data_IF_565887833799
#
_entry.id   IF_565887833799
#
_cell.length_a   1.000
_cell.length_b   1.000
_cell.length_c   1.000
_cell.angle_alpha   90.00
_cell.angle_beta   90.00
_cell.angle_gamma   90.00
#
_symmetry.space_group_name_H-M   'P 1'
#
loop_
_entity.id
_entity.type
_entity.pdbx_description
1 polymer ?
#
# COMPACT_ATOMS: atom_id res chain seq x y z
N UNK A 1 2.65 -25.03 28.20
CA UNK A 1 2.80 -23.74 28.17
C UNK A 1 2.43 -23.35 26.52
N UNK A 2 1.26 -22.62 26.69
CA UNK A 2 0.55 -22.09 25.83
C UNK A 2 1.21 -20.12 25.50
N UNK A 3 1.69 -20.44 24.33
CA UNK A 3 2.27 -19.00 23.99
C UNK A 3 0.91 -18.15 23.39
N UNK A 4 0.77 -17.10 24.06
CA UNK A 4 -0.23 -16.07 23.70
C UNK A 4 0.52 -15.35 23.15
N UNK A 5 0.44 -15.02 21.06
CA UNK A 5 1.03 -14.13 20.33
C UNK A 5 0.27 -13.10 20.56
N UNK A 6 0.16 -12.44 21.54
CA UNK A 6 -0.23 -10.45 21.71
C UNK A 6 0.02 -9.76 20.56
N UNK A 7 -1.23 -9.90 19.40
CA UNK A 7 -1.19 -9.16 18.45
C UNK A 7 -0.38 -8.13 18.93
N UNK A 8 0.41 -7.30 18.39
CA UNK A 8 0.93 -6.21 18.92
C UNK A 8 -0.16 -4.80 17.45
N UNK A 9 -1.50 -4.61 18.34
CA UNK A 9 -2.10 -4.14 17.52
C UNK A 9 -2.16 -2.19 17.27
N UNK A 10 -0.83 -1.95 18.03
CA UNK A 10 -0.45 -0.51 18.46
C UNK A 10 -0.55 -0.03 16.36
N UNK A 11 -0.97 0.96 16.21
CA UNK A 11 -1.45 1.16 15.01
C UNK A 11 -0.15 2.15 14.33
N UNK A 12 0.46 0.82 13.95
CA UNK A 12 2.07 1.21 13.30
C UNK A 12 1.14 1.44 11.59
N UNK A 13 0.27 1.34 11.30
CA UNK A 13 -0.29 2.17 10.16
C UNK A 13 0.47 3.86 9.31
N UNK A 14 1.02 2.63 8.39
CA UNK A 14 2.35 4.12 7.73
C UNK A 14 1.38 4.85 6.89
N UNK A 15 0.75 5.99 7.34
CA UNK A 15 0.15 7.32 6.29
C UNK A 15 0.41 7.10 4.93
N UNK A 16 -0.74 7.06 4.13
CA UNK A 16 -0.86 6.58 3.02
C UNK A 16 -0.80 8.16 2.76
N UNK A 17 0.07 8.27 1.37
CA UNK A 17 0.95 9.99 0.73
C UNK A 17 -0.53 10.26 -0.14
N UNK A 18 -1.21 11.27 -0.13
CA UNK A 18 -2.06 12.13 -0.65
C UNK A 18 -1.85 11.42 -1.68
N UNK A 19 -0.75 11.50 -2.46
CA UNK A 19 -0.31 11.30 -4.26
C UNK A 19 -0.89 9.80 -4.41
N UNK A 20 -0.31 8.70 -3.67
CA UNK A 20 -0.97 7.43 -3.88
C UNK A 20 -1.94 7.42 -3.64
N UNK A 21 -2.64 8.07 -2.47
CA UNK A 21 -3.93 7.58 -2.34
C UNK A 21 -5.09 8.56 -3.23
N UNK A 22 -4.87 9.39 -3.74
CA UNK A 22 -5.31 10.26 -5.44
C UNK A 22 -5.21 9.22 -6.25
N UNK A 23 -3.85 8.02 -6.77
CA UNK A 23 -3.66 7.59 -7.70
C UNK A 23 -4.41 5.91 -7.90
N UNK A 24 -4.74 5.69 -6.15
CA UNK A 24 -5.59 4.71 -5.56
C UNK A 24 -7.06 4.49 -6.27
N UNK A 25 -7.77 5.81 -5.60
CA UNK A 25 -8.73 6.40 -6.19
C UNK A 25 -9.53 6.62 -7.24
N UNK A 26 -8.56 7.07 -8.20
CA UNK A 26 -8.34 7.19 -9.54
C UNK A 26 -9.20 5.80 -10.42
N UNK A 27 -8.67 4.74 -9.71
CA UNK A 27 -9.10 3.46 -10.38
C UNK A 27 -10.46 2.28 -9.26
N UNK A 28 -11.42 2.46 -9.27
CA UNK A 28 -12.34 2.15 -9.03
C UNK A 28 -11.79 0.37 -8.40
N UNK A 29 -11.41 -0.54 -9.12
CA UNK A 29 -11.38 -1.32 -9.44
C UNK A 29 -9.59 -2.28 -8.92
N UNK A 30 -8.76 -0.97 -8.90
CA UNK A 30 -7.00 -0.79 -7.77
C UNK A 30 -7.84 -0.75 -6.65
N UNK A 31 -8.72 0.54 -6.51
CA UNK A 31 -8.87 0.55 -4.96
C UNK A 31 -9.93 -0.16 -4.03
N UNK A 32 -10.62 -1.18 -4.89
CA UNK A 32 -10.88 -2.48 -4.13
C UNK A 32 -9.83 -3.47 -4.25
N UNK A 33 -9.01 -3.63 -4.80
CA UNK A 33 -7.95 -4.62 -4.12
C UNK A 33 -7.13 -4.04 -3.41
N UNK A 34 -6.84 -2.69 -3.16
CA UNK A 34 -5.60 -2.07 -2.33
C UNK A 34 -6.52 -1.85 -1.23
N UNK A 35 -7.76 -1.92 -0.94
CA UNK A 35 -8.08 -2.24 0.79
C UNK A 35 -7.47 -3.56 1.13
N UNK A 36 -7.80 -4.58 0.71
CA UNK A 36 -7.38 -5.91 1.52
C UNK A 36 -6.10 -6.17 1.61
N UNK A 37 -5.01 -5.37 0.27
CA UNK A 37 -3.78 -5.63 0.18
C UNK A 37 -2.68 -4.72 1.60
N UNK A 38 -3.50 -3.39 1.89
CA UNK A 38 -2.97 -2.82 2.37
C UNK A 38 -3.46 -3.11 3.89
N UNK A 39 -4.84 -3.87 4.58
CA UNK A 39 -4.36 -4.05 5.50
C UNK A 39 -3.31 -4.84 6.37
N UNK A 40 -2.92 -5.67 5.09
CA UNK A 40 -1.65 -6.09 5.50
C UNK A 40 -0.70 -6.51 5.03
N UNK A 41 -0.66 -5.32 3.98
CA UNK A 41 1.17 -5.21 3.69
C UNK A 41 0.94 -3.58 3.16
N UNK A 42 0.36 -2.50 3.64
CA UNK A 42 0.26 -1.51 3.57
C UNK A 42 1.56 -0.48 3.84
N UNK A 43 2.54 -1.15 4.31
CA UNK A 43 3.66 -0.69 5.00
C UNK A 43 5.16 -1.08 3.58
N UNK A 44 4.62 -2.29 2.81
CA UNK A 44 5.37 -2.76 2.07
C UNK A 44 5.22 -2.26 0.40
N UNK A 45 4.01 -1.37 0.33
CA UNK A 45 3.82 -0.22 -0.69
C UNK A 45 4.03 0.86 -0.44
N UNK A 46 3.57 1.47 0.84
CA UNK A 46 3.90 3.02 1.04
C UNK A 46 5.29 2.93 1.91
N UNK A 47 6.10 2.82 2.50
CA UNK A 47 7.54 2.93 2.42
C UNK A 47 8.42 2.90 1.20
N UNK A 48 8.42 2.75 -0.12
CA UNK A 48 9.06 2.51 -0.94
C UNK A 48 8.29 4.25 -1.62
N UNK A 49 6.92 4.28 -1.21
CA UNK A 49 6.84 5.38 -2.05
C UNK A 49 7.66 6.99 -1.46
N UNK A 50 7.44 6.68 0.15
CA UNK A 50 7.46 7.40 0.75
C UNK A 50 8.96 8.18 1.14
N UNK A 51 9.84 7.15 0.68
CA UNK A 51 11.31 7.12 1.03
C UNK A 51 11.94 7.80 -0.17
N UNK A 52 11.20 7.76 -1.61
CA UNK A 52 11.47 8.34 -2.66
C UNK A 52 11.41 9.92 -2.69
N UNK A 53 12.74 10.30 -2.67
CA UNK A 53 13.59 12.14 -2.83
C UNK A 53 13.50 13.08 -3.72
N UNK A 54 13.18 11.87 -4.83
CA UNK A 54 12.34 12.90 -6.68
C UNK A 54 10.84 12.97 -6.54
N UNK A 55 10.47 13.46 -7.17
CA UNK A 55 8.76 13.38 -7.58
C UNK A 55 8.83 12.01 -8.45
N UNK A 56 9.54 12.19 -9.77
CA UNK A 56 9.64 11.17 -10.53
C UNK A 56 9.70 9.57 -10.29
N UNK A 57 10.63 9.81 -9.33
CA UNK A 57 11.49 8.48 -8.34
C UNK A 57 9.47 7.93 -7.47
N UNK A 58 9.22 9.04 -7.38
CA UNK A 58 7.55 8.76 -6.29
C UNK A 58 6.71 8.30 -7.31
N UNK A 59 6.34 9.08 -8.24
CA UNK A 59 5.37 8.52 -9.57
C UNK A 59 5.69 7.16 -10.04
N UNK A 60 6.68 6.85 -10.49
CA UNK A 60 7.52 5.87 -11.00
C UNK A 60 6.98 4.65 -10.02
N UNK A 61 7.15 4.80 -8.45
CA UNK A 61 6.74 3.56 -7.11
C UNK A 61 5.44 3.75 -7.16
N UNK A 62 4.98 4.35 -7.38
CA UNK A 62 3.37 4.76 -7.38
C UNK A 62 3.10 3.84 -8.65
N UNK A 63 3.05 4.64 -9.73
CA UNK A 63 2.44 3.09 -10.99
C UNK A 63 3.32 2.05 -10.71
N UNK A 64 4.26 1.32 -10.33
CA UNK A 64 4.23 0.19 -9.69
C UNK A 64 3.24 -0.69 -8.50
N UNK A 65 2.84 0.03 -8.09
CA UNK A 65 2.11 -0.26 -6.46
C UNK A 65 0.95 -0.26 -7.20
N UNK A 66 0.28 0.18 -8.06
CA UNK A 66 -0.96 0.25 -9.20
C UNK A 66 -0.67 -0.86 -10.19
N UNK A 67 0.34 -0.75 -10.55
CA UNK A 67 0.36 -1.80 -11.52
C UNK A 67 0.59 -3.59 -10.53
N UNK A 68 0.74 -3.92 -9.14
CA UNK A 68 0.84 -4.81 -8.49
C UNK A 68 -0.28 -5.27 -8.05
N UNK A 69 -1.24 -4.12 -7.87
CA UNK A 69 -2.75 -4.07 -7.99
C UNK A 69 -3.86 -4.58 -8.58
N UNK A 70 -3.30 -3.77 -9.83
CA UNK A 70 -3.96 -3.83 -11.15
C UNK A 70 -3.90 -5.35 -11.53
N UNK A 71 -2.42 -6.24 -11.71
CA UNK A 71 -1.89 -7.69 -11.84
C UNK A 71 -1.96 -8.34 -10.53
N UNK A 72 -2.47 -8.22 -9.28
CA UNK A 72 -2.82 -9.13 -8.44
C UNK A 72 -4.84 -9.59 -8.51
N UNK A 73 -5.13 -8.83 -9.85
CA UNK A 73 -6.47 -9.18 -10.04
C UNK A 73 -6.36 -10.38 -10.76
N UNK A 74 -5.93 -11.64 -10.68
CA UNK A 74 -5.85 -13.16 -10.72
C UNK A 74 -5.63 -14.03 -9.17
N UNK A 75 -6.76 -14.48 -8.89
CA UNK A 75 -7.98 -15.10 -10.10
C UNK A 75 -8.84 -15.87 -8.68
#
# INVERSE_FOLDING_TARGET
>A
MEVDVVRDDEPRAVEVPDDLQAALDDDLAVRAGSASLFRSNQRRHVVPVTTARTVETRERRIGAVLAELASGRRA
#
